data_IF_373932698230
#
_entry.id   IF_373932698230
#
_cell.length_a   1.000
_cell.length_b   1.000
_cell.length_c   1.000
_cell.angle_alpha   90.00
_cell.angle_beta   90.00
_cell.angle_gamma   90.00
#
_symmetry.space_group_name_H-M   'P 1'
#
loop_
_entity.id
_entity.type
_entity.pdbx_description
1 polymer ?
#
# COMPACT_ATOMS: atom_id res chain seq x y z
N UNK A 1 -4.74 15.63 -4.13
CA UNK A 1 -4.20 14.74 -2.67
C UNK A 1 -3.07 15.64 -2.70
N UNK A 2 -2.50 15.43 -1.21
CA UNK A 2 -1.48 16.03 -1.18
C UNK A 2 -0.78 15.01 0.19
N UNK A 3 0.65 14.75 -0.19
CA UNK A 3 1.37 13.91 0.93
C UNK A 3 2.06 14.45 1.76
N UNK A 4 1.36 13.98 2.96
CA UNK A 4 2.47 14.68 4.09
C UNK A 4 3.49 13.73 4.48
N UNK A 5 4.79 14.05 5.18
CA UNK A 5 5.64 12.93 5.62
C UNK A 5 6.14 13.75 7.36
N UNK A 6 5.77 13.04 7.96
CA UNK A 6 6.52 13.75 9.37
C UNK A 6 5.87 15.20 9.55
N UNK A 7 4.38 15.82 9.34
CA UNK A 7 3.98 16.65 9.28
C UNK A 7 3.98 17.85 8.26
N UNK A 8 4.97 17.27 7.64
CA UNK A 8 5.74 18.59 6.43
C UNK A 8 4.93 17.72 5.06
N UNK A 9 4.48 18.74 4.46
CA UNK A 9 4.33 18.52 3.05
C UNK A 9 5.91 18.02 2.27
N UNK A 10 5.19 16.81 0.83
CA UNK A 10 6.12 16.70 0.07
C UNK A 10 6.05 17.42 -1.09
N UNK A 11 7.16 18.21 -1.16
CA UNK A 11 7.13 19.18 -2.22
C UNK A 11 7.86 18.69 -3.36
N UNK A 12 8.20 18.16 -3.20
CA UNK A 12 9.13 17.14 -4.87
C UNK A 12 9.16 15.75 -4.41
N UNK A 13 8.97 14.96 -6.07
CA UNK A 13 9.04 13.69 -5.78
C UNK A 13 10.27 12.96 -5.53
N UNK A 14 10.96 11.88 -4.28
CA UNK A 14 12.33 11.57 -4.62
C UNK A 14 12.89 11.09 -5.58
N UNK A 15 14.07 11.24 -5.87
CA UNK A 15 14.77 10.42 -7.58
C UNK A 15 14.78 8.64 -6.89
N UNK A 16 14.74 8.08 -6.19
CA UNK A 16 15.08 6.98 -5.43
C UNK A 16 14.53 6.88 -3.88
N UNK A 17 14.35 5.56 -3.74
CA UNK A 17 14.06 5.33 -1.87
C UNK A 17 15.75 5.55 -1.55
N UNK A 18 16.53 5.34 -1.77
CA UNK A 18 17.92 6.21 -0.81
C UNK A 18 17.79 7.61 -0.59
N UNK A 19 17.26 8.22 -1.35
CA UNK A 19 17.32 9.80 -1.40
C UNK A 19 16.19 9.71 -0.35
N UNK A 20 14.82 9.32 -0.60
CA UNK A 20 13.93 9.10 0.15
C UNK A 20 14.32 8.88 1.73
N UNK A 21 14.75 7.52 1.90
CA UNK A 21 15.35 7.48 3.42
C UNK A 21 16.52 8.28 3.68
N UNK A 22 17.20 8.90 3.28
CA UNK A 22 18.14 10.08 3.82
C UNK A 22 17.23 11.05 3.94
N UNK A 23 16.41 11.33 3.34
CA UNK A 23 15.59 12.63 3.89
C UNK A 23 14.37 12.57 5.22
N UNK A 24 13.85 11.11 5.20
CA UNK A 24 12.78 11.00 6.24
C UNK A 24 13.33 9.60 6.74
N UNK A 25 14.81 9.39 7.47
CA UNK A 25 15.18 8.44 8.35
C UNK A 25 14.49 7.37 9.32
N UNK A 26 13.57 8.12 9.72
CA UNK A 26 12.05 7.45 10.74
C UNK A 26 11.55 6.34 9.90
N UNK A 27 11.68 6.99 8.06
CA UNK A 27 10.38 5.60 7.31
C UNK A 27 11.05 4.73 7.21
N UNK A 28 12.72 4.71 7.17
CA UNK A 28 13.49 3.72 6.92
C UNK A 28 13.27 2.51 8.09
N UNK A 29 13.76 3.42 9.26
CA UNK A 29 13.35 2.36 10.85
C UNK A 29 12.38 1.67 10.76
N UNK A 30 11.18 2.24 10.20
CA UNK A 30 10.04 1.55 10.89
C UNK A 30 9.69 0.18 9.51
N UNK A 31 10.26 0.85 8.22
CA UNK A 31 10.59 -0.49 7.57
C UNK A 31 11.32 -1.86 7.43
N UNK A 32 12.47 -1.26 8.02
CA UNK A 32 13.49 -2.49 8.65
C UNK A 32 12.58 -3.16 9.92
N UNK A 33 11.94 -2.20 10.84
CA UNK A 33 11.59 -3.35 12.13
C UNK A 33 10.13 -4.37 11.33
N UNK A 34 9.46 -3.42 10.20
CA UNK A 34 8.44 -4.26 9.54
C UNK A 34 9.41 -5.65 8.61
N UNK A 35 9.90 -5.39 8.02
CA UNK A 35 10.86 -6.47 7.09
C UNK A 35 11.18 -7.35 8.57
N UNK A 36 11.09 -7.36 9.75
CA UNK A 36 12.23 -7.90 10.80
C UNK A 36 11.12 -8.90 11.53
N UNK A 37 9.65 -8.32 11.55
CA UNK A 37 8.47 -9.36 11.68
C UNK A 37 8.35 -10.45 11.35
N UNK A 38 8.31 -11.58 11.90
CA UNK A 38 7.95 -13.45 11.85
C UNK A 38 6.47 -12.88 10.80
N UNK A 39 6.46 -13.62 9.98
CA UNK A 39 5.94 -14.00 9.04
C UNK A 39 4.45 -14.48 9.64
N UNK A 40 3.13 -14.27 10.00
CA UNK A 40 1.99 -14.59 10.56
C UNK A 40 0.83 -15.67 9.03
N UNK A 41 0.86 -16.86 9.82
CA UNK A 41 -0.37 -17.75 8.95
C UNK A 41 -1.56 -16.61 9.82
N UNK A 42 -2.55 -16.50 8.79
CA UNK A 42 -4.12 -15.88 9.02
C UNK A 42 -4.72 -16.84 8.79
N UNK A 43 -5.49 -17.42 9.92
CA UNK A 43 -6.63 -18.32 9.21
C UNK A 43 -7.95 -17.88 8.36
N UNK A 44 -8.64 -19.22 8.53
CA UNK A 44 -9.81 -19.13 7.10
C UNK A 44 -11.16 -18.06 7.43
N UNK A 45 -10.97 -17.94 8.31
CA UNK A 45 -12.28 -17.08 9.08
C UNK A 45 -12.10 -15.41 8.98
N UNK A 46 -12.63 -14.75 8.54
CA UNK A 46 -13.02 -13.13 8.61
C UNK A 46 -12.01 -12.55 7.51
N UNK A 47 -11.23 -13.08 7.16
CA UNK A 47 -10.14 -12.61 5.98
C UNK A 47 -10.68 -11.76 4.85
N UNK A 48 -10.35 -10.75 4.21
CA UNK A 48 -10.47 -10.21 2.46
C UNK A 48 -9.26 -10.03 2.55
N UNK A 49 -8.83 -11.23 1.27
CA UNK A 49 -7.84 -11.46 0.36
C UNK A 49 -8.00 -10.43 -0.86
N UNK A 50 -6.87 -9.77 -1.16
CA UNK A 50 -6.99 -8.71 -2.60
C UNK A 50 -6.08 -9.23 -3.52
N UNK A 51 -6.38 -9.93 -4.57
CA UNK A 51 -5.59 -10.39 -5.39
C UNK A 51 -4.93 -9.27 -6.75
N UNK A 52 -3.92 -9.62 -7.16
CA UNK A 52 -3.12 -8.53 -7.99
C UNK A 52 -3.68 -8.21 -8.78
N UNK A 53 -3.70 -6.53 -9.01
CA UNK A 53 -4.45 -6.00 -9.98
C UNK A 53 -6.06 -5.56 -9.26
N UNK A 54 -6.34 -5.85 -8.31
CA UNK A 54 -7.87 -5.76 -7.57
C UNK A 54 -7.52 -4.85 -6.12
N UNK A 55 -8.43 -4.32 -5.90
CA UNK A 55 -8.42 -3.65 -4.72
C UNK A 55 -10.01 -3.87 -4.00
N UNK A 56 -9.44 -3.97 -1.97
CA UNK A 56 -11.01 -3.85 -1.68
C UNK A 56 -10.98 -2.63 -0.49
N UNK A 57 -12.11 -2.31 -0.35
CA UNK A 57 -12.20 -1.22 0.84
C UNK A 57 -13.31 -1.56 1.55
N UNK A 58 -12.88 -1.77 3.06
CA UNK A 58 -13.62 -2.39 4.04
C UNK A 58 -13.43 -1.17 5.56
N UNK A 59 -15.04 -0.66 5.53
CA UNK A 59 -15.21 -0.30 6.39
C UNK A 59 -14.68 -0.43 8.10
N UNK A 60 -14.37 0.07 9.09
CA UNK A 60 -13.40 -0.18 10.36
C UNK A 60 -15.05 -0.78 11.26
N UNK A 61 -16.06 -0.74 10.57
CA UNK A 61 -17.09 -1.21 11.89
C UNK A 61 -17.39 -2.15 11.35
N UNK A 62 -17.03 -2.77 9.80
CA UNK A 62 -17.50 -4.05 9.59
C UNK A 62 -16.85 -5.06 10.63
N UNK A 63 -17.85 -6.12 11.36
CA UNK A 63 -17.46 -7.21 12.57
C UNK A 63 -17.15 -8.51 10.93
N UNK A 64 -17.44 -8.64 9.91
CA UNK A 64 -17.43 -9.82 9.53
C UNK A 64 -16.13 -9.68 8.66
N UNK A 65 -14.76 -8.44 8.57
CA UNK A 65 -13.47 -8.20 8.30
C UNK A 65 -12.82 -8.35 9.34
N UNK A 66 -11.81 -9.19 9.44
CA UNK A 66 -11.25 -9.43 11.04
C UNK A 66 -9.73 -8.71 10.20
N UNK A 67 -9.38 -9.37 8.99
CA UNK A 67 -8.25 -9.29 8.05
C UNK A 67 -8.45 -8.95 6.59
N UNK A 68 -7.37 -7.83 6.42
CA UNK A 68 -7.38 -7.59 4.76
C UNK A 68 -6.38 -7.47 4.47
N UNK A 69 -5.68 -8.14 3.56
CA UNK A 69 -4.73 -7.98 2.62
C UNK A 69 -4.32 -8.93 1.42
N UNK A 70 -2.98 -9.09 0.80
CA UNK A 70 -2.77 -9.18 -0.38
C UNK A 70 -1.00 -10.34 0.00
N UNK A 71 -1.09 -11.19 -0.59
CA UNK A 71 0.64 -11.86 -0.93
C UNK A 71 0.87 -11.73 -2.24
N UNK A 72 2.32 -12.08 -2.44
CA UNK A 72 3.07 -12.69 -3.59
C UNK A 72 3.66 -11.10 -4.03
N UNK A 73 3.32 -10.08 -3.29
CA UNK A 73 4.28 -9.03 -3.63
C UNK A 73 5.63 -9.24 -4.08
N UNK A 74 6.63 -9.29 -4.91
CA UNK A 74 7.34 -9.76 -5.90
C UNK A 74 7.89 -8.06 -6.52
N UNK A 75 7.84 -8.11 -7.58
CA UNK A 75 8.18 -6.96 -8.25
C UNK A 75 6.80 -5.47 -8.00
N UNK A 76 5.76 -6.21 -7.77
CA UNK A 76 4.30 -5.10 -7.76
C UNK A 76 4.24 -4.89 -6.01
N UNK A 77 3.91 -3.64 -5.54
CA UNK A 77 3.36 -3.30 -4.63
C UNK A 77 2.02 -3.42 -4.26
N UNK A 78 1.68 -4.02 -2.16
CA UNK A 78 0.62 -3.49 -2.14
C UNK A 78 0.57 -2.02 -1.15
N UNK A 79 -0.18 -1.43 -1.25
CA UNK A 79 -0.82 -0.38 -1.15
C UNK A 79 -1.73 -0.23 0.05
N UNK A 80 -1.76 -0.10 1.25
CA UNK A 80 -3.23 0.31 2.19
C UNK A 80 -2.69 1.91 1.79
N UNK A 81 -4.65 2.41 2.27
CA UNK A 81 -5.26 3.62 2.85
C UNK A 81 -6.01 3.21 4.03
N UNK A 82 -5.67 3.82 4.97
CA UNK A 82 -6.32 3.66 6.44
C UNK A 82 -7.19 4.94 7.13
N UNK A 83 -8.15 5.34 7.18
CA UNK A 83 -8.44 6.05 8.04
C UNK A 83 -8.58 5.58 9.44
N UNK A 84 -7.85 6.80 10.26
CA UNK A 84 -6.61 6.74 11.60
C UNK A 84 -7.51 6.42 12.72
N UNK A 85 -8.88 7.13 12.92
CA UNK A 85 -9.76 7.52 14.04
C UNK A 85 -10.58 6.12 13.57
N UNK A 86 -11.55 5.74 12.42
CA UNK A 86 -12.54 4.82 12.39
C UNK A 86 -12.03 3.29 12.24
N UNK A 87 -10.61 3.61 11.35
CA UNK A 87 -10.23 2.25 10.98
C UNK A 87 -10.74 1.81 9.55
N UNK A 88 -11.15 2.39 9.28
CA UNK A 88 -11.53 2.04 7.76
C UNK A 88 -10.67 1.87 6.79
N UNK A 89 -10.16 1.13 5.96
CA UNK A 89 -9.89 0.61 5.30
C UNK A 89 -9.62 0.12 3.92
N UNK A 90 -8.48 0.57 2.82
CA UNK A 90 -8.41 0.25 1.32
C UNK A 90 -6.79 -0.56 1.42
N UNK A 91 -7.16 -1.62 0.65
CA UNK A 91 -5.70 -2.52 0.50
C UNK A 91 -6.07 -2.69 -1.19
N UNK A 92 -4.91 -2.63 -1.98
CA UNK A 92 -4.99 -2.52 -3.16
C UNK A 92 -3.30 -3.27 -3.92
N UNK A 93 -3.47 -3.88 -4.76
CA UNK A 93 -2.14 -4.54 -5.29
C UNK A 93 -2.14 -4.41 -6.28
N UNK A 94 -0.75 -3.21 -6.87
CA UNK A 94 -0.93 -2.59 -7.76
C UNK A 94 0.72 -2.91 -8.30
N UNK A 95 0.68 -3.62 -9.86
CA UNK A 95 1.68 -4.42 -10.33
C UNK A 95 2.16 -3.73 -11.46
N UNK A 96 2.10 -2.47 -11.69
CA UNK A 96 2.54 -1.73 -13.15
C UNK A 96 1.48 -1.39 -14.51
N UNK A 97 0.20 -1.70 -14.38
CA UNK A 97 -0.73 -1.64 -15.23
C UNK A 97 -1.38 -0.48 -15.18
N UNK A 98 -2.16 -0.23 -16.46
CA UNK A 98 -2.69 1.17 -16.95
C UNK A 98 -3.89 0.90 -15.53
N UNK A 99 -4.38 1.66 -15.14
CA UNK A 99 -5.61 2.09 -14.92
C UNK A 99 -5.18 1.95 -13.35
N UNK A 100 -4.29 2.18 -12.66
CA UNK A 100 -4.21 1.96 -11.42
C UNK A 100 -4.30 3.34 -10.59
N UNK A 101 -3.74 4.79 -10.65
CA UNK A 101 -4.70 6.08 -10.54
C UNK A 101 -5.50 5.98 -10.42
N UNK A 102 -6.74 5.50 -11.36
CA UNK A 102 -8.14 5.08 -11.69
C UNK A 102 -8.65 4.76 -10.34
N UNK A 103 -8.18 3.59 -9.91
CA UNK A 103 -8.11 2.38 -8.69
C UNK A 103 -8.06 2.97 -7.30
N UNK A 104 -6.86 4.02 -7.24
CA UNK A 104 -6.29 4.67 -6.34
C UNK A 104 -7.45 5.98 -5.91
N UNK A 105 -7.73 6.79 -6.71
CA UNK A 105 -9.03 7.53 -6.68
C UNK A 105 -10.41 7.17 -6.60
N UNK A 106 -10.88 5.48 -6.86
CA UNK A 106 -11.73 5.08 -6.02
C UNK A 106 -12.02 5.07 -4.89
N UNK A 107 -10.83 3.75 -4.44
CA UNK A 107 -10.48 3.60 -3.05
C UNK A 107 -10.62 5.15 -2.35
N UNK A 108 -10.18 6.09 -2.77
CA UNK A 108 -10.06 7.79 -1.29
C UNK A 108 -11.52 7.85 -1.78
N UNK A 109 -12.04 7.99 -3.11
CA UNK A 109 -13.79 8.40 -3.24
C UNK A 109 -14.71 7.63 -1.96
N UNK A 110 -14.13 6.28 -2.32
CA UNK A 110 -14.71 5.34 -1.47
C UNK A 110 -14.66 5.12 0.10
N UNK A 111 -13.58 5.16 0.66
CA UNK A 111 -13.11 5.83 1.83
C UNK A 111 -13.96 6.97 1.73
N UNK A 112 -13.99 8.26 1.36
CA UNK A 112 -14.93 9.10 1.48
C UNK A 112 -16.03 9.22 1.70
N UNK A 113 -16.80 8.59 0.65
CA UNK A 113 -18.03 8.15 1.15
C UNK A 113 -18.53 7.83 2.47
N UNK A 114 -17.84 6.86 3.48
CA UNK A 114 -17.98 5.95 4.36
C UNK A 114 -17.87 6.96 5.70
N UNK A 115 -17.00 7.44 5.54
CA UNK A 115 -16.21 8.30 6.70
C UNK A 115 -16.26 10.25 6.31
N UNK A 116 -16.70 10.44 5.24
CA UNK A 116 -17.28 11.81 4.90
C UNK A 116 -15.60 12.93 4.08
N UNK A 117 -16.17 13.52 3.69
CA UNK A 117 -14.99 14.05 2.58
C UNK A 117 -13.88 14.64 3.58
N UNK A 118 -13.07 15.05 2.44
CA UNK A 118 -11.06 15.92 3.26
C UNK A 118 -10.99 15.45 4.09
N UNK A 119 -10.73 13.97 4.65
CA UNK A 119 -10.40 13.43 5.68
C UNK A 119 -8.54 13.09 5.52
N UNK A 120 -7.86 13.16 6.78
CA UNK A 120 -6.32 12.74 6.68
C UNK A 120 -5.98 10.99 6.65
N UNK A 121 -5.41 10.78 5.85
CA UNK A 121 -5.09 9.05 5.37
C UNK A 121 -3.84 8.63 6.04
N UNK A 122 -4.02 7.43 6.27
CA UNK A 122 -2.76 7.10 6.67
C UNK A 122 -2.37 5.87 5.27
N UNK A 123 -1.23 6.50 4.76
CA UNK A 123 -0.66 5.40 3.20
C UNK A 123 0.73 4.79 3.94
N UNK A 124 0.37 3.02 3.86
CA UNK A 124 1.32 2.68 3.56
C UNK A 124 1.61 1.86 2.51
N UNK A 125 2.79 1.67 2.01
CA UNK A 125 3.04 0.91 0.59
C UNK A 125 4.43 -0.07 1.16
N UNK A 126 4.20 -1.21 0.48
CA UNK A 126 5.31 -2.36 1.19
C UNK A 126 5.44 -3.54 -0.69
N UNK A 127 6.49 -4.21 -0.41
CA UNK A 127 6.54 -4.65 -1.62
C UNK A 127 7.95 -3.41 -2.82
N UNK A 128 8.08 -4.67 -3.96
CA UNK A 128 8.83 -4.33 -4.93
C UNK A 128 10.67 -4.46 -4.54
N UNK A 129 11.16 -5.43 -5.22
CA UNK A 129 12.36 -5.29 -5.55
C UNK A 129 12.62 -5.02 -7.28
N UNK A 130 14.09 -4.94 -6.85
CA UNK A 130 14.97 -4.79 -8.19
C UNK A 130 15.63 -6.45 -8.24
N UNK A 131 15.11 -6.73 -9.12
CA UNK A 131 15.33 -8.25 -9.76
C UNK A 131 16.69 -8.06 -10.34
N UNK A 132 17.18 -9.06 -10.40
CA UNK A 132 18.61 -9.61 -10.46
C UNK A 132 18.78 -9.84 -12.20
N UNK A 133 19.90 -8.74 -13.05
CA UNK A 133 19.55 -9.10 -14.14
C UNK A 133 19.02 -10.62 -15.13
N UNK A 134 18.66 -10.95 -16.07
CA UNK A 134 18.55 -12.41 -16.49
C UNK A 134 17.52 -13.23 -15.73
N UNK A 135 16.89 -13.04 -14.94
CA UNK A 135 15.76 -13.35 -13.97
C UNK A 135 14.23 -13.19 -14.93
N UNK A 136 13.19 -14.26 -14.33
CA UNK A 136 12.06 -14.13 -15.43
C UNK A 136 11.51 -12.69 -14.80
N UNK A 137 11.73 -12.08 -13.72
CA UNK A 137 11.17 -11.24 -13.06
C UNK A 137 11.70 -10.16 -13.60
N UNK A 138 13.25 -9.69 -14.15
CA UNK A 138 13.50 -8.86 -14.49
C UNK A 138 13.10 -8.70 -16.00
N UNK A 139 13.20 -9.51 -17.04
CA UNK A 139 12.88 -9.97 -18.48
C UNK A 139 10.60 -9.19 -18.46
N UNK A 140 10.33 -9.27 -17.31
CA UNK A 140 8.70 -8.98 -16.84
C UNK A 140 8.75 -7.60 -17.27
N UNK A 141 10.00 -6.90 -16.01
CA UNK A 141 9.50 -5.29 -16.07
C UNK A 141 9.87 -4.62 -17.40
N UNK A 142 10.99 -5.23 -17.95
CA UNK A 142 11.53 -4.52 -19.85
C UNK A 142 10.15 -4.49 -20.62
N UNK A 143 9.12 -5.29 -20.57
CA UNK A 143 8.50 -5.42 -21.44
C UNK A 143 7.44 -4.47 -21.64
N UNK A 144 7.53 -3.71 -20.34
CA UNK A 144 5.83 -2.69 -19.98
C UNK A 144 6.36 -0.98 -20.26
#
# INVERSE_FOLDING_TARGET
MVLIIEGSLLDSLPCSTQEFYSKYPALRVKGEEFASQSVQQIGDEGFVYVAQGEYAVVKGSDAKVKFLGSDDATTCHIVMLRHPDSGTSAVAHFDGRNGEEDALDTMIYKIGKIEGKNQELELYIVGGYVPEPGTKESCKNESE
#
